data_IF_574149312278
#
_entry.id   IF_574149312278
#
_cell.length_a   1.000
_cell.length_b   1.000
_cell.length_c   1.000
_cell.angle_alpha   90.00
_cell.angle_beta   90.00
_cell.angle_gamma   90.00
#
_symmetry.space_group_name_H-M   'P 1'
#
loop_
_entity.id
_entity.type
_entity.pdbx_description
1 polymer ?
#
# COMPACT_ATOMS: atom_id res chain seq x y z
N UNK A 1 -25.84 -49.46 35.12
CA UNK A 1 -24.16 -49.52 34.87
C UNK A 1 -23.95 -50.87 34.00
N UNK A 2 -23.21 -50.52 33.67
CA UNK A 2 -22.24 -50.84 32.19
C UNK A 2 -22.51 -52.58 32.13
N UNK A 3 -22.69 -52.90 30.96
CA UNK A 3 -22.57 -54.14 30.75
C UNK A 3 -21.44 -53.99 28.84
N UNK A 4 -20.21 -54.53 28.95
CA UNK A 4 -19.70 -54.97 27.90
C UNK A 4 -18.72 -55.81 28.24
N UNK A 5 -19.09 -57.40 27.28
CA UNK A 5 -17.97 -57.93 27.01
C UNK A 5 -18.41 -59.42 26.71
N UNK A 6 -18.23 -59.58 25.32
CA UNK A 6 -17.55 -60.66 25.04
C UNK A 6 -17.66 -61.29 23.32
N UNK A 7 -17.01 -61.50 22.61
CA UNK A 7 -16.53 -61.65 21.13
C UNK A 7 -17.14 -63.09 21.10
N UNK A 8 -17.61 -63.61 20.12
CA UNK A 8 -17.64 -64.77 19.11
C UNK A 8 -17.19 -64.71 17.00
N UNK A 9 -16.80 -65.39 16.89
CA UNK A 9 -16.22 -65.89 15.51
C UNK A 9 -16.34 -66.98 15.24
N UNK A 10 -17.19 -67.08 13.56
CA UNK A 10 -17.29 -68.12 12.86
C UNK A 10 -17.99 -68.79 12.80
N UNK A 11 -19.32 -69.84 11.62
CA UNK A 11 -19.05 -69.99 10.85
C UNK A 11 -20.43 -70.18 9.81
N UNK A 12 -20.23 -70.13 8.00
CA UNK A 12 -21.25 -71.01 7.20
C UNK A 12 -22.46 -70.40 7.27
N UNK A 13 -23.23 -69.75 6.40
CA UNK A 13 -23.81 -70.49 5.03
C UNK A 13 -23.88 -70.16 3.92
N UNK A 14 -23.81 -70.34 2.53
CA UNK A 14 -24.22 -70.13 1.42
C UNK A 14 -25.41 -70.20 1.06
N UNK A 15 -26.54 -68.86 0.74
CA UNK A 15 -27.08 -69.29 -0.62
C UNK A 15 -28.54 -68.09 -0.78
N UNK A 16 -28.16 -67.33 -1.33
CA UNK A 16 -29.23 -66.24 -2.12
C UNK A 16 -30.28 -66.22 -2.45
N UNK A 17 -31.28 -65.63 -2.70
CA UNK A 17 -32.24 -64.88 -3.10
C UNK A 17 -33.83 -64.54 -1.92
N UNK A 18 -33.59 -63.10 -2.09
CA UNK A 18 -34.90 -62.88 -1.84
C UNK A 18 -35.20 -61.16 -2.23
N UNK A 19 -35.52 -60.45 -3.17
CA UNK A 19 -35.63 -59.24 -3.48
C UNK A 19 -36.64 -58.68 -2.05
N UNK A 20 -35.60 -57.31 -1.89
CA UNK A 20 -36.34 -56.38 -1.15
C UNK A 20 -36.25 -54.75 -1.95
N UNK A 21 -37.49 -54.10 -1.95
CA UNK A 21 -37.70 -53.03 -3.10
C UNK A 21 -36.89 -52.01 -2.16
N UNK A 22 -36.27 -51.33 -2.84
CA UNK A 22 -36.13 -49.70 -2.41
C UNK A 22 -37.36 -48.68 -2.47
N UNK A 23 -37.32 -48.49 -0.94
CA UNK A 23 -38.44 -47.29 -0.68
C UNK A 23 -37.82 -46.08 -0.28
N UNK A 24 -37.28 -45.83 -1.40
CA UNK A 24 -36.76 -44.17 -1.51
C UNK A 24 -37.87 -43.14 -1.21
N UNK A 25 -37.56 -42.42 -0.25
CA UNK A 25 -38.88 -41.49 0.15
C UNK A 25 -37.68 -40.09 -0.39
N UNK A 26 -38.57 -39.43 -1.65
CA UNK A 26 -38.61 -38.64 -1.90
C UNK A 26 -39.77 -37.54 -0.95
N UNK A 27 -38.91 -36.84 -0.40
CA UNK A 27 -39.95 -35.48 -0.07
C UNK A 27 -39.64 -34.32 -1.17
N UNK A 28 -40.49 -34.43 -1.79
CA UNK A 28 -40.32 -33.02 -3.15
C UNK A 28 -40.93 -32.20 -1.71
N UNK A 29 -40.56 -31.26 -1.71
CA UNK A 29 -40.57 -29.85 -1.33
C UNK A 29 -41.22 -28.98 -2.06
N UNK A 30 -42.37 -28.92 -2.93
CA UNK A 30 -42.63 -28.40 -4.03
C UNK A 30 -42.79 -26.85 -3.33
N UNK A 31 -41.48 -25.86 -3.71
CA UNK A 31 -41.04 -24.67 -2.83
C UNK A 31 -41.70 -24.07 -4.13
N UNK A 32 -42.99 -23.38 -3.97
CA UNK A 32 -43.52 -22.60 -5.06
C UNK A 32 -42.40 -21.25 -5.64
N UNK A 33 -42.28 -21.20 -6.83
CA UNK A 33 -41.33 -20.54 -8.20
C UNK A 33 -40.41 -19.29 -7.14
N UNK A 34 -41.90 -18.57 -6.61
CA UNK A 34 -41.31 -17.36 -5.71
C UNK A 34 -40.44 -17.73 -4.26
N UNK A 35 -40.39 -18.61 -3.85
CA UNK A 35 -39.91 -18.98 -2.58
C UNK A 35 -38.51 -19.60 -3.36
N UNK A 36 -38.43 -20.17 -4.10
CA UNK A 36 -37.11 -21.00 -5.00
C UNK A 36 -36.51 -19.54 -5.39
N UNK A 37 -36.93 -18.31 -5.98
CA UNK A 37 -36.31 -17.12 -6.00
C UNK A 37 -35.16 -16.50 -4.93
N UNK A 38 -36.22 -16.09 -4.16
CA UNK A 38 -36.28 -16.02 -2.67
C UNK A 38 -34.52 -16.72 -2.16
N UNK A 39 -34.65 -17.75 -2.34
CA UNK A 39 -33.95 -18.76 -1.75
C UNK A 39 -32.22 -18.67 -2.39
N UNK A 40 -32.95 -18.85 -3.89
CA UNK A 40 -31.51 -18.70 -4.51
C UNK A 40 -31.06 -17.15 -4.39
N UNK A 41 -31.48 -16.16 -4.14
CA UNK A 41 -31.18 -14.75 -3.78
C UNK A 41 -30.10 -14.71 -2.46
N UNK A 42 -31.14 -15.46 -1.43
CA UNK A 42 -30.96 -15.30 -0.09
C UNK A 42 -28.97 -16.30 0.16
N UNK A 43 -29.58 -17.24 -1.23
CA UNK A 43 -27.79 -17.98 -1.09
C UNK A 43 -26.71 -17.19 -1.80
N UNK A 44 -27.12 -16.97 -3.29
CA UNK A 44 -25.91 -16.00 -4.12
C UNK A 44 -25.70 -14.29 -2.73
N UNK A 45 -26.34 -14.16 -1.45
CA UNK A 45 -26.27 -13.09 -1.44
C UNK A 45 -24.97 -13.63 0.23
N UNK A 46 -25.34 -15.11 0.75
CA UNK A 46 -24.59 -15.50 1.86
C UNK A 46 -22.89 -15.85 0.94
N UNK A 47 -23.07 -16.00 -0.74
CA UNK A 47 -21.64 -17.10 -0.49
C UNK A 47 -21.02 -15.38 -1.32
N UNK A 48 -21.39 -14.38 -1.53
CA UNK A 48 -20.98 -13.00 -1.68
C UNK A 48 -20.32 -12.67 -0.12
N UNK A 49 -19.27 -13.08 0.82
CA UNK A 49 -18.88 -12.51 1.42
C UNK A 49 -17.28 -11.55 1.01
N UNK A 50 -17.88 -10.06 0.40
CA UNK A 50 -17.56 -9.09 0.02
C UNK A 50 -16.72 -9.39 1.40
N UNK A 51 -15.28 -8.82 1.36
CA UNK A 51 -14.38 -8.84 2.32
C UNK A 51 -14.07 -7.26 1.79
N UNK A 52 -14.75 -6.00 2.70
CA UNK A 52 -14.21 -4.84 2.24
C UNK A 52 -12.97 -4.86 3.05
N UNK A 53 -11.79 -5.04 2.82
CA UNK A 53 -10.65 -4.49 2.88
C UNK A 53 -10.38 -2.93 2.83
N UNK A 54 -9.80 -2.64 3.77
CA UNK A 54 -9.35 -1.06 3.41
C UNK A 54 -8.79 -1.06 2.21
N UNK A 55 -8.88 -0.07 2.07
CA UNK A 55 -8.41 -0.19 0.31
C UNK A 55 -6.83 0.73 0.09
N UNK A 56 -6.00 -0.16 -0.23
CA UNK A 56 -4.40 0.13 -0.56
C UNK A 56 -4.52 -1.39 0.44
N UNK A 57 -4.76 -2.75 0.86
CA UNK A 57 -4.39 -3.55 1.28
C UNK A 57 -3.59 -4.85 0.81
N UNK A 58 -2.19 -5.22 1.22
CA UNK A 58 -1.31 -5.51 0.10
C UNK A 58 -0.31 -6.38 1.09
N UNK A 59 0.30 -7.65 0.81
CA UNK A 59 1.77 -8.01 1.18
C UNK A 59 2.76 -7.36 1.27
N UNK A 60 2.61 -6.20 0.23
CA UNK A 60 4.00 -5.51 -0.23
C UNK A 60 3.84 -4.14 -0.86
N UNK A 61 4.49 -3.31 -0.34
CA UNK A 61 4.07 -2.02 0.06
C UNK A 61 5.26 -1.10 -0.52
N UNK A 62 5.67 0.14 -1.47
CA UNK A 62 6.80 0.93 -1.16
C UNK A 62 6.18 2.25 -0.91
N UNK A 63 6.99 2.87 -0.14
CA UNK A 63 7.06 4.33 0.16
C UNK A 63 7.55 5.29 -0.77
N UNK A 64 7.80 6.35 -1.52
CA UNK A 64 9.12 6.41 -2.48
C UNK A 64 9.55 7.79 -2.29
N UNK A 65 9.32 8.12 -1.11
CA UNK A 65 9.89 9.18 -0.16
C UNK A 65 10.27 8.96 1.51
N UNK A 66 11.07 8.77 2.10
CA UNK A 66 11.50 8.74 3.71
C UNK A 66 12.12 9.79 3.72
N UNK A 67 12.11 10.93 4.92
CA UNK A 67 12.88 11.44 5.31
C UNK A 67 13.32 11.63 6.78
N UNK A 68 14.62 11.64 7.33
CA UNK A 68 14.86 11.59 8.54
C UNK A 68 16.36 12.51 8.97
N UNK A 69 16.09 13.99 9.62
CA UNK A 69 17.28 14.66 10.05
C UNK A 69 17.06 15.74 9.77
N UNK A 70 18.08 16.38 10.52
CA UNK A 70 18.27 18.04 10.52
C UNK A 70 18.39 18.94 8.86
N UNK A 71 17.86 19.96 8.49
CA UNK A 71 17.43 20.81 7.46
C UNK A 71 17.84 22.03 8.27
N UNK A 72 19.08 22.94 9.00
CA UNK A 72 19.28 24.10 8.82
C UNK A 72 18.33 23.92 10.46
N UNK A 73 17.19 24.81 10.58
CA UNK A 73 16.78 24.74 12.26
C UNK A 73 15.01 24.16 12.32
N UNK A 74 15.27 22.90 11.21
CA UNK A 74 13.96 21.97 11.15
C UNK A 74 14.49 20.98 11.13
N UNK A 75 13.17 19.81 11.25
CA UNK A 75 13.97 18.46 11.71
C UNK A 75 12.77 17.66 10.90
N UNK A 76 13.00 16.38 10.19
CA UNK A 76 12.30 15.85 9.10
C UNK A 76 12.08 14.44 9.96
N UNK A 77 10.85 13.91 10.25
CA UNK A 77 10.64 12.63 10.69
C UNK A 77 9.65 11.92 9.85
N UNK A 78 10.09 10.93 9.40
CA UNK A 78 8.69 9.47 8.86
C UNK A 78 8.59 8.55 9.95
N UNK A 79 6.96 8.15 10.13
CA UNK A 79 6.48 7.01 10.87
C UNK A 79 5.64 6.39 10.13
N UNK A 80 6.12 5.19 9.97
CA UNK A 80 5.40 4.43 9.46
C UNK A 80 4.22 3.81 10.45
N UNK A 81 2.85 3.67 9.97
CA UNK A 81 1.83 3.20 10.57
C UNK A 81 1.42 1.64 9.53
N UNK A 82 0.85 0.61 9.91
CA UNK A 82 0.58 -0.48 9.55
C UNK A 82 -0.47 -1.47 10.25
N UNK A 83 -1.53 -1.73 9.57
CA UNK A 83 -2.51 -2.98 10.09
C UNK A 83 -2.94 -3.40 9.55
N UNK A 84 -2.77 -4.36 10.33
CA UNK A 84 -3.16 -6.02 9.93
C UNK A 84 -4.58 -6.38 9.76
N UNK A 85 -4.89 -6.53 8.14
CA UNK A 85 -6.49 -6.64 7.97
C UNK A 85 -6.82 -8.18 7.55
N UNK A 86 -5.83 -8.91 8.39
CA UNK A 86 -5.76 -10.44 8.00
C UNK A 86 -6.34 -11.09 9.65
N UNK A 87 -6.95 -12.54 9.38
CA UNK A 87 -7.22 -13.08 10.43
C UNK A 87 -6.72 -13.50 11.39
N UNK A 88 -5.30 -13.85 10.53
CA UNK A 88 -3.44 -14.14 11.29
C UNK A 88 -2.58 -13.26 11.66
N UNK A 89 -1.85 -13.55 12.68
CA UNK A 89 -0.56 -12.16 12.97
C UNK A 89 0.26 -12.50 11.76
N UNK A 90 0.42 -11.00 11.33
CA UNK A 90 1.76 -10.38 10.41
C UNK A 90 3.19 -10.63 10.94
N UNK A 91 3.96 -11.22 10.42
CA UNK A 91 5.18 -10.55 10.26
C UNK A 91 5.76 -9.64 9.27
N UNK A 92 5.97 -8.24 9.26
CA UNK A 92 6.69 -7.28 8.65
C UNK A 92 7.87 -7.21 8.88
N UNK A 93 8.13 -6.10 7.33
CA UNK A 93 9.91 -6.14 7.52
C UNK A 93 9.67 -4.73 6.78
N UNK A 94 9.83 -3.64 7.39
CA UNK A 94 10.07 -2.04 6.98
C UNK A 94 11.64 -2.21 6.57
N UNK A 95 11.92 -2.00 4.89
CA UNK A 95 13.57 -1.98 4.61
C UNK A 95 14.00 -0.39 4.43
N UNK A 96 14.36 0.43 4.45
CA UNK A 96 15.05 1.56 4.24
C UNK A 96 16.16 1.31 3.59
N UNK A 97 16.08 1.77 2.32
CA UNK A 97 17.32 2.17 1.10
C UNK A 97 17.55 3.65 1.20
N UNK A 98 18.87 4.14 0.20
CA UNK A 98 19.22 5.21 0.08
C UNK A 98 19.96 5.40 1.43
N UNK A 99 20.03 7.44 1.60
CA UNK A 99 20.69 7.56 2.58
C UNK A 99 19.78 7.39 4.32
N UNK A 100 18.98 6.83 4.09
CA UNK A 100 17.87 6.63 5.22
C UNK A 100 18.11 5.15 5.75
N UNK A 101 18.81 4.57 5.32
CA UNK A 101 19.00 2.93 5.41
C UNK A 101 19.81 2.39 6.76
N UNK A 102 20.43 3.24 7.44
CA UNK A 102 20.78 3.22 9.22
C UNK A 102 19.75 4.01 9.70
N UNK A 103 18.66 4.50 9.27
CA UNK A 103 17.56 5.52 10.31
C UNK A 103 16.37 4.64 11.02
N UNK A 104 16.80 3.07 11.24
CA UNK A 104 15.89 2.15 12.21
C UNK A 104 16.50 1.46 12.80
N UNK A 105 16.44 1.47 14.49
CA UNK A 105 17.18 0.31 15.32
C UNK A 105 16.29 -0.98 14.92
N UNK A 106 14.93 -1.12 14.57
CA UNK A 106 14.46 -2.26 14.60
C UNK A 106 13.74 -2.25 13.04
N UNK A 107 13.95 -3.18 12.00
CA UNK A 107 13.22 -3.14 11.12
C UNK A 107 11.83 -4.62 10.88
N UNK A 108 12.19 -4.98 11.53
CA UNK A 108 11.03 -6.17 11.46
C UNK A 108 10.37 -6.67 12.90
N UNK A 109 9.13 -6.31 12.80
CA UNK A 109 7.85 -6.43 13.59
C UNK A 109 6.60 -7.07 13.54
N UNK A 110 6.21 -7.62 14.43
CA UNK A 110 4.63 -8.39 14.37
C UNK A 110 3.16 -7.58 14.46
N UNK A 111 2.52 -7.75 13.64
CA UNK A 111 1.19 -7.40 13.99
C UNK A 111 0.23 -8.09 14.72
N UNK A 112 -0.65 -8.26 15.73
CA UNK A 112 -1.40 -9.06 16.09
C UNK A 112 -2.51 -9.30 14.74
N UNK A 113 -3.65 -10.30 15.30
CA UNK A 113 -4.38 -10.10 13.80
C UNK A 113 -5.61 -9.76 14.22
N UNK A 114 -6.65 -9.46 13.04
CA UNK A 114 -8.21 -9.06 13.05
C UNK A 114 -7.40 -6.93 13.45
N UNK A 115 -6.82 -6.47 13.21
CA UNK A 115 -6.42 -5.01 13.33
C UNK A 115 -5.62 -4.58 13.84
N UNK A 116 -4.63 -5.71 14.58
CA UNK A 116 -3.29 -5.36 14.53
C UNK A 116 -2.47 -4.33 14.45
N UNK A 117 -2.12 -2.34 15.15
CA UNK A 117 -1.47 -1.65 14.61
C UNK A 117 0.00 -1.74 15.41
N UNK A 118 1.10 -1.33 14.06
CA UNK A 118 2.31 -1.35 14.27
C UNK A 118 2.80 0.45 14.05
N UNK A 119 3.85 0.94 15.08
CA UNK A 119 3.89 2.19 14.90
C UNK A 119 5.72 1.87 14.65
N UNK A 120 6.40 2.35 13.81
CA UNK A 120 7.79 2.49 13.43
C UNK A 120 8.17 3.77 13.13
N UNK A 121 9.06 4.88 13.74
CA UNK A 121 10.01 5.74 13.74
C UNK A 121 10.82 5.36 13.49
N UNK A 122 11.50 6.35 12.38
CA UNK A 122 12.75 6.55 12.46
C UNK A 122 13.51 7.65 13.39
N UNK A 123 15.01 7.24 13.49
CA UNK A 123 15.90 7.76 14.73
C UNK A 123 15.58 8.97 15.45
N UNK A 124 15.55 9.91 14.60
CA UNK A 124 15.22 11.11 14.88
C UNK A 124 14.45 11.43 16.28
N UNK A 125 13.21 10.36 16.36
CA UNK A 125 12.30 10.03 17.35
C UNK A 125 13.18 9.77 18.29
N UNK A 126 14.50 9.19 18.46
CA UNK A 126 14.87 8.99 19.71
C UNK A 126 16.00 9.64 20.14
N UNK A 127 15.77 10.96 19.71
CA UNK A 127 16.35 12.39 20.27
C UNK A 127 18.02 12.47 19.72
N UNK A 128 18.28 11.14 18.43
CA UNK A 128 19.80 11.86 18.02
C UNK A 128 19.52 13.06 16.79
N UNK A 129 20.55 13.64 17.29
CA UNK A 129 20.97 14.87 16.21
C UNK A 129 21.41 14.48 15.03
N UNK A 130 21.08 14.31 13.84
CA UNK A 130 21.91 13.86 12.29
C UNK A 130 21.72 14.66 11.32
N UNK A 131 21.93 14.99 10.39
CA UNK A 131 22.11 15.72 9.16
C UNK A 131 20.37 15.19 8.42
N UNK A 132 20.14 15.93 7.49
CA UNK A 132 19.24 15.06 7.01
C UNK A 132 19.13 14.07 5.98
N UNK A 133 18.80 13.30 5.97
CA UNK A 133 18.92 11.62 5.38
C UNK A 133 17.86 11.41 4.82
N UNK A 134 17.60 11.05 3.48
CA UNK A 134 16.20 10.91 2.49
C UNK A 134 16.68 9.67 1.86
N UNK A 135 15.51 9.12 1.04
CA UNK A 135 15.54 7.71 0.77
C UNK A 135 14.05 7.09 0.62
N UNK A 136 14.07 5.72 0.32
CA UNK A 136 12.91 4.90 0.40
C UNK A 136 12.52 3.92 0.92
N UNK A 137 11.61 3.19 1.01
CA UNK A 137 11.39 2.12 1.85
C UNK A 137 10.48 0.85 0.92
N UNK A 138 10.45 0.10 0.76
CA UNK A 138 9.51 -1.37 0.85
C UNK A 138 8.96 -1.47 2.27
N UNK A 139 7.95 -1.76 2.16
CA UNK A 139 7.21 -2.87 3.07
C UNK A 139 6.92 -4.39 3.06
N UNK A 140 7.45 -5.41 3.33
CA UNK A 140 7.36 -6.78 3.05
C UNK A 140 6.51 -7.14 4.38
N UNK A 141 5.41 -7.46 4.11
CA UNK A 141 4.68 -9.11 4.86
C UNK A 141 4.14 -10.02 4.50
N UNK A 142 3.93 -11.11 6.10
CA UNK A 142 3.63 -12.14 5.69
C UNK A 142 2.10 -12.54 5.30
N UNK A 143 1.20 -10.89 5.46
CA UNK A 143 -0.09 -11.15 5.82
C UNK A 143 -0.38 -9.84 5.03
N UNK A 144 -1.42 -9.62 4.77
CA UNK A 144 -2.14 -8.05 3.59
C UNK A 144 -2.27 -7.38 4.97
N UNK A 145 -1.89 -6.23 4.80
CA UNK A 145 -1.84 -5.14 5.50
C UNK A 145 -2.30 -4.14 4.96
N UNK A 146 -3.09 -2.64 5.50
CA UNK A 146 -3.28 -1.06 5.18
C UNK A 146 -2.22 -0.58 5.77
N UNK A 147 -1.10 0.31 5.30
CA UNK A 147 -0.01 0.95 5.29
C UNK A 147 0.30 2.32 4.81
N UNK A 148 0.66 3.31 5.63
CA UNK A 148 0.67 4.66 5.62
C UNK A 148 2.58 4.95 6.30
N UNK A 149 3.00 6.25 5.26
CA UNK A 149 3.99 6.97 6.21
C UNK A 149 3.46 8.31 6.47
N UNK A 150 3.68 8.56 7.80
CA UNK A 150 3.40 10.09 8.50
C UNK A 150 4.98 10.71 8.42
N UNK A 151 4.79 11.67 7.16
CA UNK A 151 6.00 12.76 7.62
C UNK A 151 5.60 14.07 8.42
N UNK A 152 6.55 14.59 9.54
CA UNK A 152 6.21 15.28 10.45
C UNK A 152 7.50 16.18 9.80
N UNK A 153 6.83 17.80 10.50
CA UNK A 153 8.06 18.99 9.72
C UNK A 153 8.61 19.17 11.42
N UNK A 154 9.31 19.30 12.26
CA UNK A 154 9.82 20.35 13.49
C UNK A 154 10.34 21.13 13.32
N UNK A 155 10.20 22.49 14.19
CA UNK A 155 11.20 23.37 14.51
C UNK A 155 12.26 22.48 15.09
N UNK A 156 12.75 23.53 15.41
CA UNK A 156 14.22 23.36 16.43
C UNK A 156 14.13 23.12 17.36
N UNK A 157 12.75 24.13 18.02
CA UNK A 157 12.18 23.99 18.91
C UNK A 157 11.42 22.24 19.57
N UNK A 158 11.39 21.23 18.54
CA UNK A 158 10.60 20.49 18.88
C UNK A 158 9.14 20.59 18.23
N UNK A 159 8.74 21.65 18.14
CA UNK A 159 6.89 22.36 17.66
C UNK A 159 7.21 21.41 16.61
N UNK A 160 5.82 20.80 16.21
CA UNK A 160 4.98 20.76 14.53
C UNK A 160 4.87 21.89 14.38
N UNK A 161 5.81 21.79 12.81
CA UNK A 161 5.31 22.87 11.75
C UNK A 161 4.67 22.46 10.37
N UNK A 162 4.52 20.95 10.06
CA UNK A 162 3.33 20.54 9.09
C UNK A 162 3.80 18.93 9.22
N UNK A 163 2.34 18.06 8.49
CA UNK A 163 3.21 17.16 8.14
C UNK A 163 1.62 16.60 7.15
N UNK A 164 1.76 15.35 6.73
CA UNK A 164 1.48 14.60 5.54
C UNK A 164 1.68 13.01 5.66
N UNK A 165 0.29 12.37 5.28
CA UNK A 165 -0.09 11.46 5.10
C UNK A 165 0.11 10.36 3.69
N UNK A 166 1.06 9.64 3.60
CA UNK A 166 1.32 9.29 2.62
C UNK A 166 0.89 7.85 2.64
N UNK A 167 -0.06 7.22 1.43
CA UNK A 167 -0.19 5.85 1.45
C UNK A 167 0.96 5.50 0.37
N UNK A 168 0.94 4.09 0.48
CA UNK A 168 1.76 3.07 0.28
C UNK A 168 1.64 3.69 -1.37
N UNK A 169 2.55 3.32 -2.58
CA UNK A 169 1.95 3.89 -3.59
C UNK A 169 2.55 2.06 -4.75
N UNK A 170 1.55 2.00 -5.55
CA UNK A 170 1.68 0.48 -6.14
C UNK A 170 3.12 0.86 -6.83
N UNK A 171 3.52 -0.18 -7.69
CA UNK A 171 3.91 0.42 -9.02
C UNK A 171 3.38 0.38 -9.80
N UNK A 172 3.66 1.57 -10.65
CA UNK A 172 2.90 1.54 -12.08
C UNK A 172 4.08 2.26 -13.43
N UNK A 173 3.60 2.11 -14.43
CA UNK A 173 4.19 2.55 -15.67
C UNK A 173 4.15 3.95 -16.04
N UNK A 174 2.70 4.78 -16.11
CA UNK A 174 2.14 5.73 -15.53
C UNK A 174 1.42 6.20 -14.54
N UNK A 175 1.98 7.41 -14.18
CA UNK A 175 1.06 8.06 -13.20
C UNK A 175 1.15 9.62 -13.83
N UNK A 176 -0.09 10.35 -12.83
CA UNK A 176 -0.70 11.81 -13.15
C UNK A 176 0.13 12.52 -11.43
N UNK A 177 -0.10 13.63 -11.71
CA UNK A 177 0.15 14.58 -10.38
C UNK A 177 -0.32 15.87 -10.81
N UNK A 178 -0.67 16.20 -9.79
CA UNK A 178 -1.36 17.69 -10.08
C UNK A 178 -0.09 18.56 -9.91
N UNK A 179 0.47 19.86 -10.62
CA UNK A 179 1.29 21.00 -10.75
C UNK A 179 0.87 22.07 -9.94
N UNK A 180 0.74 22.38 -9.47
CA UNK A 180 0.48 23.90 -8.64
C UNK A 180 1.96 24.85 -8.66
N UNK A 181 2.12 25.84 -9.39
CA UNK A 181 3.12 26.43 -8.81
C UNK A 181 2.87 28.31 -9.33
N UNK A 182 2.12 28.62 -7.94
CA UNK A 182 1.10 30.14 -7.85
C UNK A 182 1.29 30.61 -6.85
N UNK A 183 1.44 31.58 -6.15
CA UNK A 183 1.29 32.47 -4.63
C UNK A 183 2.08 31.14 -3.71
N UNK A 184 3.17 31.43 -4.42
CA UNK A 184 4.21 30.34 -3.53
C UNK A 184 4.49 29.03 -3.45
N UNK A 185 3.34 28.51 -3.41
CA UNK A 185 3.29 26.86 -4.09
C UNK A 185 4.15 26.53 -4.71
N UNK A 186 4.41 24.79 -5.07
CA UNK A 186 5.40 24.33 -5.50
C UNK A 186 5.37 22.83 -5.13
N UNK A 187 5.15 22.07 -6.28
CA UNK A 187 4.78 20.64 -6.12
C UNK A 187 6.14 20.24 -5.93
N UNK A 188 6.16 19.16 -5.63
CA UNK A 188 7.24 18.44 -5.19
C UNK A 188 6.84 16.84 -5.66
N UNK A 189 7.57 16.06 -5.91
CA UNK A 189 7.19 14.44 -6.02
C UNK A 189 8.65 13.71 -5.97
N UNK A 190 8.63 12.56 -5.64
CA UNK A 190 9.62 11.70 -4.99
C UNK A 190 9.12 10.18 -6.37
N UNK A 191 10.27 9.33 -6.93
CA UNK A 191 10.01 8.49 -7.22
C UNK A 191 10.81 7.66 -6.67
N UNK A 192 10.45 6.29 -6.83
CA UNK A 192 11.37 4.96 -5.86
C UNK A 192 11.42 4.29 -7.28
N UNK A 193 12.42 3.71 -7.45
CA UNK A 193 12.82 2.51 -8.59
C UNK A 193 12.97 1.15 -7.58
N UNK A 194 12.17 0.51 -7.47
CA UNK A 194 12.43 -0.97 -7.11
C UNK A 194 12.41 -1.80 -7.39
N UNK A 195 13.08 -1.58 -8.17
CA UNK A 195 14.05 -3.05 -9.50
C UNK A 195 14.92 -3.14 -8.90
N UNK A 196 15.71 -4.09 -9.89
CA UNK A 196 17.02 -4.33 -9.78
C UNK A 196 17.74 -3.69 -11.20
N UNK A 197 17.03 -3.54 -12.08
CA UNK A 197 17.66 -2.08 -13.07
C UNK A 197 17.68 -1.13 -13.14
N UNK A 198 18.64 -0.12 -13.77
CA UNK A 198 18.04 1.82 -13.67
C UNK A 198 16.84 1.38 -14.20
N UNK A 199 15.99 2.58 -13.84
CA UNK A 199 14.94 3.41 -14.65
C UNK A 199 14.66 4.52 -15.15
N UNK A 200 14.16 4.70 -16.50
CA UNK A 200 14.18 5.77 -17.50
C UNK A 200 12.71 6.34 -16.98
N UNK A 201 12.43 7.23 -16.92
CA UNK A 201 11.03 8.06 -16.57
C UNK A 201 10.96 9.30 -17.56
N UNK A 202 10.15 9.48 -18.45
CA UNK A 202 9.96 10.55 -18.51
C UNK A 202 8.43 11.60 -18.02
N UNK A 203 8.63 12.96 -17.70
CA UNK A 203 7.81 13.53 -16.91
C UNK A 203 7.70 14.68 -17.68
N UNK A 204 6.09 14.77 -18.09
CA UNK A 204 5.49 15.84 -19.13
C UNK A 204 4.35 16.24 -18.65
N UNK A 205 4.48 17.69 -18.89
CA UNK A 205 3.94 18.95 -17.87
C UNK A 205 2.57 19.07 -18.75
N UNK A 206 1.80 19.22 -18.81
CA UNK A 206 0.32 19.31 -19.65
C UNK A 206 -0.26 20.78 -18.73
N UNK A 207 -0.72 21.22 -19.49
CA UNK A 207 -1.83 22.88 -18.89
C UNK A 207 -3.37 21.88 -18.82
N UNK A 208 -4.64 23.04 -18.37
CA UNK A 208 -5.52 22.97 -17.73
C UNK A 208 -6.22 22.15 -19.31
N UNK A 209 -5.89 22.40 -20.53
CA UNK A 209 -6.23 22.36 -21.58
C UNK A 209 -6.03 20.90 -22.26
N UNK A 210 -4.90 20.37 -21.45
CA UNK A 210 -4.27 18.70 -21.87
C UNK A 210 -2.99 19.38 -23.23
N UNK A 211 -2.29 20.47 -23.12
CA UNK A 211 -1.49 20.80 -23.88
C UNK A 211 -0.28 20.50 -23.36
N UNK A 212 0.66 20.11 -23.46
CA UNK A 212 1.96 19.76 -23.46
C UNK A 212 2.81 21.65 -23.53
N UNK A 213 2.91 21.44 -21.98
CA UNK A 213 4.26 22.92 -21.99
C UNK A 213 5.40 22.86 -21.85
N UNK A 214 5.92 21.41 -21.33
CA UNK A 214 7.20 20.95 -21.13
C UNK A 214 7.57 19.75 -20.38
N UNK A 215 8.80 19.11 -20.82
CA UNK A 215 9.08 17.79 -20.72
C UNK A 215 10.59 17.64 -19.95
N UNK A 216 10.74 16.52 -19.48
CA UNK A 216 12.24 16.21 -19.33
C UNK A 216 11.76 15.28 -18.76
N UNK A 217 13.34 14.18 -19.00
CA UNK A 217 14.03 12.94 -18.19
C UNK A 217 14.45 12.76 -16.71
N UNK A 218 13.94 11.96 -16.17
CA UNK A 218 14.51 11.62 -14.82
C UNK A 218 15.23 10.13 -15.10
N UNK A 219 16.44 9.95 -14.56
CA UNK A 219 17.19 8.66 -14.58
C UNK A 219 16.96 8.14 -12.54
N UNK A 220 16.69 7.16 -12.77
CA UNK A 220 16.72 6.79 -11.29
C UNK A 220 17.16 4.87 -10.99
N UNK A 221 18.86 4.95 -10.61
CA UNK A 221 19.55 3.69 -10.82
C UNK A 221 18.57 2.51 -9.60
N UNK A 222 18.84 1.54 -9.90
CA UNK A 222 18.08 0.33 -9.68
C UNK A 222 18.40 0.42 -7.69
N UNK A 223 17.38 0.06 -7.15
CA UNK A 223 16.83 0.28 -6.25
C UNK A 223 17.48 2.04 -4.84
N UNK A 224 17.09 2.82 -5.51
CA UNK A 224 17.23 4.05 -5.30
C UNK A 224 15.99 5.13 -5.39
N UNK A 225 15.83 6.17 -5.23
CA UNK A 225 15.02 7.46 -5.03
C UNK A 225 15.15 8.27 -5.37
N UNK A 226 14.52 9.20 -5.55
CA UNK A 226 14.78 10.63 -6.23
C UNK A 226 13.57 11.67 -6.05
N UNK A 227 13.64 12.67 -5.42
CA UNK A 227 12.73 13.89 -5.23
C UNK A 227 13.31 15.11 -5.63
N UNK A 228 12.51 15.55 -6.58
CA UNK A 228 12.43 17.12 -6.80
C UNK A 228 11.32 18.06 -6.68
N UNK A 229 11.37 19.19 -7.24
CA UNK A 229 9.99 19.80 -7.56
C UNK A 229 10.34 19.96 -8.72
N UNK A 230 8.85 19.93 -9.30
CA UNK A 230 8.69 19.87 -10.72
C UNK A 230 9.36 21.40 -11.51
N UNK A 231 9.37 22.37 -10.85
CA UNK A 231 9.82 23.75 -11.65
C UNK A 231 11.51 23.44 -11.23
N UNK A 232 12.32 23.03 -10.94
CA UNK A 232 13.63 22.60 -10.65
C UNK A 232 14.38 21.57 -11.94
N UNK A 233 12.76 20.98 -12.36
CA UNK A 233 12.90 20.36 -13.16
C UNK A 233 12.67 20.40 -15.21
N UNK A 234 11.69 20.93 -15.01
CA UNK A 234 11.25 21.50 -16.02
C UNK A 234 10.85 23.59 -15.87
N UNK A 235 11.09 24.51 -17.03
CA UNK A 235 10.37 25.22 -16.85
C UNK A 235 9.27 25.87 -17.14
N UNK A 236 8.06 26.16 -15.90
CA UNK A 236 6.79 26.00 -16.10
C UNK A 236 6.57 27.92 -16.34
N UNK A 237 5.22 28.16 -17.34
CA UNK A 237 4.92 29.23 -17.27
C UNK A 237 4.80 29.81 -16.26
N UNK A 238 4.67 31.38 -15.71
CA UNK A 238 4.28 32.05 -14.64
C UNK A 238 2.98 31.73 -13.74
N UNK A 239 2.90 31.60 -12.47
CA UNK A 239 1.33 30.92 -12.12
C UNK A 239 0.76 30.05 -12.65
N UNK A 240 1.57 28.70 -13.15
CA UNK A 240 0.84 27.61 -13.49
C UNK A 240 0.15 26.76 -12.40
N UNK A 241 -1.09 26.13 -13.20
CA UNK A 241 -1.75 24.89 -13.12
C UNK A 241 -1.75 23.55 -13.81
N UNK A 242 -1.80 22.88 -13.97
CA UNK A 242 -1.85 22.05 -14.43
C UNK A 242 -1.62 20.38 -14.19
N UNK A 243 -0.49 19.39 -14.62
CA UNK A 243 -0.90 18.14 -14.54
C UNK A 243 0.75 17.56 -14.97
N UNK A 244 1.41 16.92 -13.96
CA UNK A 244 2.58 16.00 -14.69
C UNK A 244 2.31 14.57 -14.83
N UNK A 245 2.40 14.28 -15.90
CA UNK A 245 2.28 12.59 -16.47
C UNK A 245 3.75 12.28 -16.10
N UNK A 246 4.07 10.77 -15.38
CA UNK A 246 5.29 10.22 -15.41
C UNK A 246 5.02 8.80 -16.27
N UNK A 247 5.82 8.96 -16.95
CA UNK A 247 6.16 7.50 -18.02
C UNK A 247 6.98 6.86 -17.87
N UNK A 248 6.74 5.59 -17.36
CA UNK A 248 8.18 4.31 -17.90
C UNK A 248 8.27 4.12 -19.07
N UNK A 249 9.55 3.99 -19.91
CA UNK A 249 10.20 3.24 -20.78
C UNK A 249 10.17 1.77 -20.61
N UNK A 250 10.73 1.70 -19.34
CA UNK A 250 11.19 0.22 -19.08
C UNK A 250 10.78 0.02 -17.75
N UNK A 251 10.40 -0.73 -17.21
CA UNK A 251 10.49 -1.54 -15.52
C UNK A 251 9.06 -0.18 -15.38
N UNK A 252 8.83 -0.71 -13.53
CA UNK A 252 7.65 0.18 -12.77
C UNK A 252 8.57 0.79 -12.22
N UNK A 253 7.51 1.77 -11.34
CA UNK A 253 8.07 3.10 -10.70
C UNK A 253 7.30 3.22 -9.27
N UNK A 254 7.33 3.46 -7.78
CA UNK A 254 6.39 3.94 -7.29
C UNK A 254 6.62 5.62 -7.00
N UNK A 255 4.88 6.25 -6.84
CA UNK A 255 5.85 7.37 -6.90
C UNK A 255 4.67 8.28 -6.00
N UNK A 256 5.26 9.38 -5.34
CA UNK A 256 3.85 10.06 -4.50
C UNK A 256 4.37 11.86 -4.67
N UNK A 257 3.13 12.65 -4.87
CA UNK A 257 3.44 13.91 -5.01
C UNK A 257 3.26 14.46 -3.75
N UNK A 258 4.09 15.95 -2.79
CA UNK A 258 3.97 16.88 -2.11
C UNK A 258 3.56 18.18 -2.44
N UNK A 259 2.98 19.07 -1.84
CA UNK A 259 2.87 20.94 -2.17
C UNK A 259 3.41 20.79 -1.20
N UNK A 260 3.89 21.91 -1.38
CA UNK A 260 4.89 22.55 -0.41
C UNK A 260 4.39 24.40 -0.56
N UNK A 261 4.54 24.86 0.73
CA UNK A 261 4.67 26.11 0.46
C UNK A 261 5.52 26.93 1.20
N UNK A 262 6.35 27.21 0.73
CA UNK A 262 8.51 27.99 1.69
C UNK A 262 8.49 25.96 1.74
N UNK A 263 8.63 26.08 3.58
CA UNK A 263 8.84 25.20 4.41
C UNK A 263 7.65 24.10 4.67
N UNK A 264 6.92 24.07 4.72
CA UNK A 264 5.49 23.43 5.14
C UNK A 264 5.13 22.87 4.08
N UNK A 265 4.69 21.38 4.17
CA UNK A 265 3.65 20.91 2.97
C UNK A 265 2.40 19.76 3.03
N UNK A 266 1.98 19.51 2.29
CA UNK A 266 1.27 18.45 2.41
C UNK A 266 1.24 17.38 1.74
N UNK A 267 0.19 16.41 1.14
CA UNK A 267 0.11 14.98 -0.04
C UNK A 267 -0.63 15.48 -1.05
N UNK A 268 -0.08 15.62 -1.98
CA UNK A 268 -0.83 15.37 -3.09
C UNK A 268 -0.47 13.82 -3.74
N UNK A 269 -1.47 12.83 -3.51
CA UNK A 269 -1.25 11.51 -4.51
C UNK A 269 -1.42 11.31 -5.64
N UNK A 270 -0.92 10.80 -6.12
CA UNK A 270 -0.91 10.36 -7.41
C UNK A 270 -1.50 9.38 -8.01
N UNK A 271 -2.01 9.63 -9.23
CA UNK A 271 -3.17 8.53 -9.73
C UNK A 271 -2.13 8.09 -10.41
N UNK A 272 -2.03 6.51 -10.28
CA UNK A 272 -2.05 5.33 -11.07
C UNK A 272 -2.87 5.03 -11.98
N UNK A 273 -2.12 5.01 -13.26
CA UNK A 273 -3.02 3.94 -14.12
C UNK A 273 -2.51 2.63 -14.57
N UNK A 274 -3.77 2.26 -14.81
CA UNK A 274 -3.61 0.85 -15.21
C UNK A 274 -2.39 0.56 -16.34
N UNK A 275 -1.74 -0.32 -16.32
CA UNK A 275 -1.39 -0.46 -17.52
C UNK A 275 -1.89 -1.32 -18.81
#
# INVERSE_FOLDING_TARGET
MKAAQVSLRRLISKSAIRRWREISFSVEISIGACMRSIALSLILLSVASINVMAQGAATFHVFPQIADGFAGSTAYLSSLAATNVSSQAATCTFTLRGGVSGRISSPTFTLAASGGLGLLNTVVAEGTILPLATGYAPLSCTQPVAAFVGYTLYSSLGTVLAGATVFSSPPATRSELLVLQTAGYRTAFAIANDTDSPGQYQITVLNLSGQQVAAANVSVPARLNVAKFVDELVTLPPSFTGSAFITSASGSFSVVGLLFNGSVFTSTPAVNFAP
#
